data_IF_523097567151
#
_entry.id   IF_523097567151
#
_cell.length_a   1.000
_cell.length_b   1.000
_cell.length_c   1.000
_cell.angle_alpha   90.00
_cell.angle_beta   90.00
_cell.angle_gamma   90.00
#
_symmetry.space_group_name_H-M   'P 1'
#
loop_
_entity.id
_entity.type
_entity.pdbx_description
1 polymer ?
#
# COMPACT_ATOMS: atom_id res chain seq x y z
N UNK A 1 7.54 0.96 -6.29
CA UNK A 1 6.27 1.32 -4.72
C UNK A 1 6.06 2.21 -4.22
N UNK A 2 6.57 3.60 -3.94
CA UNK A 2 5.05 4.41 -4.33
C UNK A 2 4.79 4.99 -5.40
N UNK A 3 4.92 4.89 -6.56
CA UNK A 3 3.52 5.07 -8.02
C UNK A 3 2.60 3.86 -7.99
N UNK A 4 3.04 2.96 -7.41
CA UNK A 4 1.84 1.87 -7.72
C UNK A 4 0.80 1.89 -6.42
N UNK A 5 1.05 2.23 -5.40
CA UNK A 5 -0.24 2.45 -4.55
C UNK A 5 -1.00 3.69 -4.47
N UNK A 6 -0.11 5.14 -5.24
CA UNK A 6 -0.62 5.89 -5.02
C UNK A 6 -1.90 6.05 -6.50
N UNK A 7 -1.96 5.11 -6.96
CA UNK A 7 -2.69 5.00 -8.28
C UNK A 7 -3.94 3.93 -7.87
N UNK A 8 -4.58 3.89 -6.56
CA UNK A 8 -5.81 3.06 -6.33
C UNK A 8 -6.54 4.45 -5.89
N UNK A 9 -7.61 4.48 -6.39
CA UNK A 9 -8.64 5.82 -6.30
C UNK A 9 -8.62 5.54 -4.54
N UNK A 10 -8.85 6.58 -3.74
CA UNK A 10 -8.95 7.33 -2.58
C UNK A 10 -7.76 6.96 -1.87
N UNK A 11 -6.47 6.87 -2.13
CA UNK A 11 -5.07 6.97 -1.73
C UNK A 11 -4.81 8.26 -1.32
N UNK A 12 -4.70 8.52 -0.37
CA UNK A 12 -4.05 10.41 -0.27
C UNK A 12 -2.74 10.21 -0.26
N UNK A 13 -2.20 9.03 0.66
CA UNK A 13 -0.61 9.29 0.80
C UNK A 13 -0.15 8.32 0.43
N UNK A 14 1.08 7.43 0.28
CA UNK A 14 1.71 6.38 0.79
C UNK A 14 2.80 6.40 1.32
N UNK A 15 3.14 6.28 2.38
CA UNK A 15 4.81 6.61 2.80
C UNK A 15 5.56 4.69 3.21
N UNK A 16 6.21 4.61 2.81
CA UNK A 16 7.54 3.37 2.38
C UNK A 16 8.09 3.27 2.84
N UNK A 17 8.64 2.79 4.24
CA UNK A 17 9.60 2.32 5.38
C UNK A 17 10.61 2.25 4.97
N UNK A 18 11.82 2.13 5.86
CA UNK A 18 13.30 1.62 4.87
C UNK A 18 13.27 0.21 4.67
N UNK A 19 13.53 -0.48 3.68
CA UNK A 19 14.03 -1.73 3.76
C UNK A 19 14.83 -2.41 5.05
N UNK A 20 13.89 -3.64 5.68
CA UNK A 20 14.59 -3.70 6.58
C UNK A 20 15.30 -5.16 6.42
N UNK A 21 16.27 -5.70 7.04
CA UNK A 21 17.84 -6.58 6.43
C UNK A 21 17.18 -8.36 6.04
N UNK A 22 15.76 -8.43 6.61
CA UNK A 22 15.13 -9.38 6.06
C UNK A 22 13.89 -9.45 4.47
N UNK A 23 14.12 -8.06 3.95
CA UNK A 23 13.71 -7.89 2.82
C UNK A 23 12.33 -7.59 2.65
N UNK A 24 11.86 -7.72 4.40
CA UNK A 24 10.29 -6.70 4.47
C UNK A 24 10.60 -5.68 4.60
N UNK A 25 9.72 -4.64 3.96
CA UNK A 25 9.29 -2.92 4.49
C UNK A 25 7.62 -2.50 4.99
N UNK A 26 7.75 -1.81 5.89
CA UNK A 26 6.61 -1.62 6.30
C UNK A 26 5.82 -0.40 5.19
N UNK A 27 5.03 -0.35 5.19
CA UNK A 27 4.19 0.51 4.33
C UNK A 27 2.75 0.91 5.11
N UNK A 28 2.87 2.56 4.97
CA UNK A 28 1.89 3.15 5.78
C UNK A 28 1.26 4.00 4.43
N UNK A 29 -0.35 3.25 4.52
CA UNK A 29 -1.29 4.14 3.49
C UNK A 29 -2.36 5.28 4.38
N UNK A 30 -2.45 6.41 3.84
CA UNK A 30 -3.24 6.97 4.17
C UNK A 30 -4.30 6.72 3.20
N UNK A 31 -5.75 6.91 3.42
CA UNK A 31 -7.04 6.87 2.60
C UNK A 31 -7.98 6.96 3.13
N UNK A 32 -9.04 7.41 2.14
CA UNK A 32 -10.58 8.19 2.82
C UNK A 32 -11.38 6.72 2.85
N UNK A 33 -11.75 6.09 3.79
CA UNK A 33 -12.35 5.43 4.01
C UNK A 33 -14.05 5.04 3.11
N UNK A 34 -14.13 6.32 3.22
CA UNK A 34 -15.53 6.56 2.63
C UNK A 34 -15.69 6.28 0.94
N UNK A 35 -14.16 6.61 0.42
CA UNK A 35 -13.78 6.08 -0.98
C UNK A 35 -13.15 5.02 -1.67
N UNK A 36 -12.33 4.70 -0.55
CA UNK A 36 -11.34 3.26 -0.38
C UNK A 36 -11.83 2.53 0.69
N UNK A 37 -12.12 0.81 0.87
CA UNK A 37 -11.41 0.08 2.10
C UNK A 37 -10.39 -0.73 2.04
N UNK A 38 -9.75 -1.05 2.93
CA UNK A 38 -8.56 -1.33 3.35
C UNK A 38 -8.66 -2.95 2.28
N UNK A 39 -9.58 -3.65 1.88
CA UNK A 39 -9.58 -5.19 1.77
C UNK A 39 -9.22 -4.68 0.08
N UNK A 40 -9.92 -3.43 -0.82
CA UNK A 40 -9.24 -3.28 -1.98
C UNK A 40 -7.82 -2.64 -1.98
N UNK A 41 -6.93 -2.02 -0.74
CA UNK A 41 -5.98 -1.81 -0.78
C UNK A 41 -5.02 -2.57 -1.07
N UNK A 42 -5.44 -3.84 -0.08
CA UNK A 42 -4.63 -5.17 -0.05
C UNK A 42 -4.51 -6.05 -1.13
N UNK A 43 -5.99 -6.02 -2.15
CA UNK A 43 -6.17 -6.75 -2.89
C UNK A 43 -4.88 -5.66 -3.88
N UNK A 44 -5.45 -4.53 -4.86
CA UNK A 44 -4.29 -3.40 -5.03
C UNK A 44 -2.83 -4.09 -4.52
N UNK A 45 -2.54 -4.05 -3.56
CA UNK A 45 -1.32 -4.30 -3.35
C UNK A 45 -0.46 -5.90 -3.73
N UNK A 46 -1.54 -6.97 -3.60
CA UNK A 46 -1.31 -8.26 -3.99
C UNK A 46 -1.14 -8.50 -5.32
N UNK A 47 -2.00 -7.61 -5.85
CA UNK A 47 -1.94 -7.64 -7.56
C UNK A 47 -0.40 -7.40 -8.19
N UNK A 48 0.41 -5.88 -7.24
CA UNK A 48 1.59 -5.74 -8.00
C UNK A 48 2.48 -6.95 -7.03
N UNK A 49 2.37 -7.64 -6.77
CA UNK A 49 3.24 -8.82 -6.25
C UNK A 49 3.88 -8.67 -5.25
N UNK A 50 3.58 -7.92 -4.07
CA UNK A 50 3.64 -7.77 -2.94
C UNK A 50 2.73 -8.48 -2.04
N UNK A 51 3.45 -9.23 -1.08
CA UNK A 51 3.43 -9.97 0.48
C UNK A 51 2.95 -8.88 1.46
N UNK A 52 1.66 -9.21 1.75
CA UNK A 52 1.41 -7.99 2.54
C UNK A 52 1.28 -9.63 4.01
N UNK A 53 1.97 -9.40 4.99
CA UNK A 53 1.82 -10.06 6.13
C UNK A 53 1.31 -9.25 7.73
#
# INVERSE_FOLDING_TARGET
MKQAITKVAGVQSVNVGELQKDGSATVEVSYNPDQTKIEQIHEAVKKLGYGIQ
#
